data_IF_689470664148
#
_entry.id   IF_689470664148
#
_cell.length_a   1.000
_cell.length_b   1.000
_cell.length_c   1.000
_cell.angle_alpha   90.00
_cell.angle_beta   90.00
_cell.angle_gamma   90.00
#
_symmetry.space_group_name_H-M   'P 1'
#
loop_
_entity.id
_entity.type
_entity.pdbx_description
1 polymer ?
#
# COMPACT_ATOMS: atom_id res chain seq x y z
N UNK A 1 -6.44 -12.16 15.21
CA UNK A 1 -6.17 -12.22 15.47
C UNK A 1 -4.57 -11.65 14.86
N UNK A 2 -3.86 -10.61 14.95
CA UNK A 2 -2.98 -10.25 13.84
C UNK A 2 -1.67 -11.18 14.61
N UNK A 3 -1.87 -12.01 15.71
CA UNK A 3 -0.58 -12.82 16.26
C UNK A 3 -0.68 -14.32 15.27
N UNK A 4 -2.39 -14.80 14.81
CA UNK A 4 -2.14 -15.49 13.77
C UNK A 4 -1.44 -15.42 12.68
N UNK A 5 -1.80 -14.54 12.01
CA UNK A 5 -1.46 -14.11 10.30
C UNK A 5 0.33 -13.80 10.64
N UNK A 6 0.98 -13.74 11.86
CA UNK A 6 2.29 -13.43 11.77
C UNK A 6 3.05 -15.02 11.61
N UNK A 7 2.22 -15.69 12.37
CA UNK A 7 2.69 -17.14 12.68
C UNK A 7 2.85 -17.96 11.00
N UNK A 8 1.64 -17.53 10.54
CA UNK A 8 1.41 -18.42 8.91
C UNK A 8 2.07 -17.63 8.10
N UNK A 9 2.76 -16.42 8.33
CA UNK A 9 3.68 -15.73 7.00
C UNK A 9 4.91 -16.63 7.40
N UNK A 10 5.58 -16.67 8.41
CA UNK A 10 6.54 -17.36 8.78
C UNK A 10 6.78 -18.57 8.43
N UNK A 11 5.76 -19.55 9.05
CA UNK A 11 5.49 -20.77 8.42
C UNK A 11 5.45 -20.82 6.58
N UNK A 12 5.28 -20.09 6.34
CA UNK A 12 4.82 -20.04 4.94
C UNK A 12 6.21 -19.88 3.68
N UNK A 13 6.95 -18.86 4.84
CA UNK A 13 8.61 -18.63 4.11
C UNK A 13 9.49 -20.06 4.37
N UNK A 14 9.18 -20.94 5.81
CA UNK A 14 9.55 -22.39 5.03
C UNK A 14 9.45 -23.37 3.92
N UNK A 15 8.33 -22.65 3.17
CA UNK A 15 7.95 -23.14 1.49
C UNK A 15 9.12 -22.61 0.34
N UNK A 16 9.57 -21.45 1.37
CA UNK A 16 10.76 -21.08 0.22
C UNK A 16 9.71 -19.87 -1.19
N UNK A 17 8.36 -19.34 -0.62
CA UNK A 17 7.76 -18.79 -1.81
C UNK A 17 8.02 -18.00 -2.25
N UNK A 18 8.34 -17.45 -4.22
CA UNK A 18 8.09 -16.26 -4.72
C UNK A 18 7.64 -14.75 -4.19
N UNK A 19 6.65 -15.57 -3.81
CA UNK A 19 5.18 -14.64 -3.87
C UNK A 19 4.35 -14.82 -2.34
N UNK A 20 4.41 -13.78 -1.85
CA UNK A 20 3.25 -14.14 -0.56
C UNK A 20 2.07 -13.09 -0.68
N UNK A 21 1.21 -13.18 -0.66
CA UNK A 21 -0.52 -12.53 -0.73
C UNK A 21 -0.77 -12.66 0.92
N UNK A 22 -1.38 -11.24 1.09
CA UNK A 22 -1.72 -11.12 2.59
C UNK A 22 -3.11 -10.34 2.69
N UNK A 23 -4.31 -10.63 2.60
CA UNK A 23 -5.61 -10.29 2.70
C UNK A 23 -5.62 -8.93 3.47
N UNK A 24 -5.33 -9.38 4.92
CA UNK A 24 -5.91 -8.69 5.81
C UNK A 24 -4.27 -8.46 7.13
N UNK A 25 -3.49 -7.04 6.49
CA UNK A 25 -2.49 -6.71 7.30
C UNK A 25 -2.85 -5.88 8.47
N UNK A 26 -2.98 -6.55 9.97
CA UNK A 26 -2.98 -5.40 10.79
C UNK A 26 -2.21 -5.99 11.97
N UNK A 27 -2.12 -4.94 12.71
CA UNK A 27 -0.94 -4.74 14.04
C UNK A 27 0.28 -4.80 13.92
N UNK A 28 1.17 -4.43 14.80
CA UNK A 28 2.60 -4.97 14.55
C UNK A 28 3.27 -6.24 14.22
N UNK A 29 2.67 -7.82 14.73
CA UNK A 29 3.27 -8.63 14.41
C UNK A 29 3.25 -9.00 12.92
N UNK A 30 1.93 -8.80 12.41
CA UNK A 30 1.88 -9.02 11.25
C UNK A 30 2.57 -8.21 10.00
N UNK A 31 2.71 -6.78 10.57
CA UNK A 31 3.69 -5.89 9.45
C UNK A 31 4.95 -6.42 9.49
N UNK A 32 5.67 -6.66 10.95
CA UNK A 32 6.61 -6.95 10.99
C UNK A 32 7.13 -7.93 10.00
N UNK A 33 6.00 -9.27 10.55
CA UNK A 33 6.50 -10.72 9.43
C UNK A 33 6.48 -10.12 8.11
N UNK A 34 5.84 -9.53 7.71
CA UNK A 34 5.40 -9.10 6.16
C UNK A 34 6.80 -8.47 5.39
N UNK A 35 7.02 -7.35 6.34
CA UNK A 35 8.30 -6.26 5.90
C UNK A 35 9.44 -7.05 6.10
N UNK A 36 9.79 -7.95 7.26
CA UNK A 36 10.72 -9.30 6.97
C UNK A 36 10.64 -9.87 6.23
N UNK A 37 9.79 -11.13 5.57
CA UNK A 37 9.61 -11.53 4.15
C UNK A 37 10.02 -11.11 3.16
N UNK A 38 9.43 -9.78 2.95
CA UNK A 38 9.77 -8.83 1.95
C UNK A 38 11.12 -8.69 2.04
N UNK A 39 12.13 -7.88 2.62
CA UNK A 39 13.18 -7.83 2.76
C UNK A 39 14.30 -9.22 2.81
N UNK A 40 13.69 -10.27 3.09
CA UNK A 40 14.39 -11.27 2.92
C UNK A 40 14.12 -11.94 1.16
N UNK A 41 13.27 -10.97 0.71
CA UNK A 41 13.39 -11.09 -1.18
C UNK A 41 12.56 -11.92 -1.73
N UNK A 42 11.15 -12.13 -0.91
CA UNK A 42 9.80 -12.21 -1.29
C UNK A 42 9.00 -11.36 -1.56
N UNK A 43 8.36 -10.97 -2.92
CA UNK A 43 7.32 -10.10 -3.14
C UNK A 43 6.00 -10.43 -2.46
N UNK A 44 6.14 -9.53 -1.30
CA UNK A 44 4.86 -9.37 -0.04
C UNK A 44 3.66 -8.46 -1.21
N UNK A 45 2.17 -8.74 -1.60
CA UNK A 45 1.47 -8.44 -1.83
C UNK A 45 0.44 -8.33 -0.37
N UNK A 46 0.40 -6.89 0.09
CA UNK A 46 -0.55 -7.13 0.92
C UNK A 46 -1.89 -6.03 1.23
N UNK A 47 -2.70 -6.29 1.88
CA UNK A 47 -4.21 -5.39 1.80
C UNK A 47 -4.30 -4.60 3.08
N UNK A 48 -4.65 -3.03 3.32
CA UNK A 48 -5.17 -2.79 4.39
C UNK A 48 -5.97 -1.73 4.65
N UNK A 49 -6.98 -1.46 5.54
CA UNK A 49 -7.74 -0.22 5.61
C UNK A 49 -7.32 0.95 5.27
N UNK A 50 -7.24 2.10 4.52
CA UNK A 50 -6.64 3.13 4.20
C UNK A 50 -7.44 3.97 3.47
N UNK A 51 -7.56 5.89 3.98
CA UNK A 51 -8.08 6.45 2.83
C UNK A 51 -7.76 7.38 1.68
N UNK A 52 -6.22 7.17 2.23
CA UNK A 52 -5.71 7.28 1.00
C UNK A 52 -4.31 6.79 1.69
N UNK A 53 -3.14 6.82 0.37
CA UNK A 53 -1.76 6.66 0.45
C UNK A 53 -1.08 7.34 1.59
N UNK A 54 -1.16 8.64 1.79
CA UNK A 54 -0.30 9.21 3.46
C UNK A 54 -0.65 8.18 4.41
N UNK A 55 -2.36 8.06 4.72
CA UNK A 55 -2.28 7.31 5.59
C UNK A 55 -2.25 5.82 5.39
N UNK A 56 -2.10 5.12 4.36
CA UNK A 56 -1.27 3.82 4.66
C UNK A 56 0.28 3.89 4.91
N UNK A 57 0.95 4.94 4.66
CA UNK A 57 2.24 5.37 5.29
C UNK A 57 2.38 5.25 7.21
N UNK A 58 1.29 6.42 7.11
CA UNK A 58 1.26 6.60 8.43
C UNK A 58 0.55 5.29 9.57
N UNK A 59 -0.44 4.61 9.07
CA UNK A 59 -0.86 3.11 9.70
C UNK A 59 0.23 2.14 9.57
N UNK A 60 1.70 1.80 8.51
CA UNK A 60 2.61 1.27 8.71
C UNK A 60 3.21 1.42 9.91
N UNK A 61 3.38 2.67 9.85
CA UNK A 61 4.13 3.09 10.73
C UNK A 61 3.81 2.97 12.44
N UNK A 62 2.12 3.43 12.54
CA UNK A 62 1.97 2.87 13.57
C UNK A 62 1.24 1.35 14.02
N UNK A 63 1.89 0.42 12.97
CA UNK A 63 2.15 -0.85 13.33
C UNK A 63 3.45 -0.68 13.99
N UNK A 64 4.08 -0.18 14.09
CA UNK A 64 5.67 -0.10 14.74
C UNK A 64 6.84 -0.51 14.00
N UNK A 65 6.36 -0.57 12.23
CA UNK A 65 7.84 -0.15 11.24
C UNK A 65 8.22 0.70 11.56
N UNK A 66 9.82 1.31 11.14
CA UNK A 66 10.25 1.84 11.37
C UNK A 66 10.43 2.81 10.04
N UNK A 67 10.91 3.98 9.76
CA UNK A 67 10.96 4.83 8.58
C UNK A 67 12.18 3.99 7.51
N UNK A 68 13.18 3.80 7.92
CA UNK A 68 14.17 3.16 7.32
C UNK A 68 13.68 1.68 6.62
N UNK A 69 13.02 0.60 7.43
CA UNK A 69 13.07 -0.62 7.15
C UNK A 69 11.56 0.04 5.57
N UNK A 70 10.87 0.75 6.06
CA UNK A 70 9.93 1.13 5.06
C UNK A 70 10.06 1.55 4.00
N UNK A 71 11.43 2.54 3.90
CA UNK A 71 12.16 3.05 2.94
C UNK A 71 12.95 1.86 1.69
N UNK A 72 13.41 0.43 2.90
CA UNK A 72 14.34 -0.77 2.22
C UNK A 72 13.25 -1.60 1.79
N UNK A 73 12.01 -1.83 2.51
CA UNK A 73 10.97 -2.58 2.10
C UNK A 73 9.69 -2.52 0.87
N UNK A 74 9.57 -1.09 1.46
CA UNK A 74 7.98 -1.09 0.50
C UNK A 74 8.73 -0.52 -0.77
N UNK A 75 7.91 -1.44 -1.70
CA UNK A 75 7.62 -0.92 -3.15
C UNK A 75 6.84 -0.04 -3.84
N UNK A 76 6.15 -0.06 -2.95
CA UNK A 76 4.72 0.79 -3.88
C UNK A 76 3.20 0.52 -3.02
N UNK A 77 2.84 1.70 -3.38
CA UNK A 77 1.07 1.55 -2.66
C UNK A 77 0.13 1.83 -3.73
N UNK A 78 -0.80 1.27 -3.51
CA UNK A 78 -2.20 0.99 -4.26
C UNK A 78 -3.35 1.22 -3.46
N UNK A 79 -4.08 2.72 -3.89
CA UNK A 79 -5.12 3.22 -2.78
C UNK A 79 -6.62 3.21 -4.14
N UNK A 80 -7.88 2.51 -3.47
CA UNK A 80 -8.58 2.50 -4.41
C UNK A 80 -9.53 2.45 -3.05
N UNK A 81 -10.94 3.21 -4.26
CA UNK A 81 -11.75 3.60 -3.50
C UNK A 81 -13.24 3.77 -4.72
N UNK A 82 -14.45 3.00 -4.15
CA UNK A 82 -15.48 2.81 -4.85
C UNK A 82 -16.62 4.64 -4.72
N UNK A 83 -16.74 5.30 -5.77
CA UNK A 83 -17.33 6.32 -5.00
C UNK A 83 -18.69 6.27 -6.12
N UNK A 84 -19.95 6.28 -5.31
CA UNK A 84 -21.21 6.14 -5.73
C UNK A 84 -21.53 7.81 -6.54
N UNK A 85 -20.91 7.71 -7.22
CA UNK A 85 -21.70 8.67 -8.75
C UNK A 85 -23.24 8.99 -8.54
N UNK A 86 -23.30 9.99 -8.28
CA UNK A 86 -24.72 10.51 -7.65
C UNK A 86 -25.28 11.26 -9.08
N UNK A 87 -24.87 10.35 -10.14
CA UNK A 87 -25.24 10.96 -11.56
C UNK A 87 -25.54 9.57 -12.22
N UNK A 88 -26.26 9.64 -13.41
CA UNK A 88 -26.61 8.79 -14.51
C UNK A 88 -25.34 7.85 -14.91
N UNK A 89 -24.24 7.41 -14.12
CA UNK A 89 -23.14 6.24 -15.02
C UNK A 89 -23.01 5.20 -13.90
N UNK A 90 -23.95 5.63 -12.51
CA UNK A 90 -23.31 4.33 -11.50
C UNK A 90 -21.62 4.02 -10.75
N UNK A 91 -21.77 3.28 -10.31
CA UNK A 91 -20.57 3.12 -9.20
C UNK A 91 -19.62 3.47 -9.42
N UNK A 92 -18.29 4.58 -9.64
CA UNK A 92 -17.04 4.57 -10.37
C UNK A 92 -15.83 4.56 -9.53
N UNK A 93 -15.15 3.53 -10.06
CA UNK A 93 -13.81 3.35 -9.24
C UNK A 93 -12.80 4.35 -9.37
N UNK A 94 -12.14 4.85 -8.32
CA UNK A 94 -10.92 5.87 -8.44
C UNK A 94 -10.04 4.82 -8.17
N UNK A 95 -8.70 5.30 -7.83
CA UNK A 95 -7.49 4.98 -7.71
C UNK A 95 -6.29 5.97 -7.99
N UNK A 96 -5.11 5.54 -6.52
CA UNK A 96 -4.12 6.72 -6.79
C UNK A 96 -3.00 5.36 -6.63
N UNK A 97 -1.83 5.56 -6.96
CA UNK A 97 -0.41 4.77 -6.94
C UNK A 97 0.42 5.32 -6.64
N UNK A 98 1.19 5.07 -5.64
CA UNK A 98 2.28 5.48 -4.98
C UNK A 98 3.72 3.86 -5.86
N UNK A 99 4.65 4.84 -6.60
CA UNK A 99 5.85 3.78 -6.60
C UNK A 99 7.01 4.40 -6.04
N UNK A 100 7.73 4.09 -5.34
CA UNK A 100 8.66 4.30 -4.10
C UNK A 100 10.13 4.51 -5.73
N UNK A 101 10.52 5.46 -5.18
CA UNK A 101 11.78 6.02 -5.82
C UNK A 101 12.94 6.05 -4.88
N UNK A 102 14.36 6.06 -5.53
CA UNK A 102 15.20 6.85 -4.42
C UNK A 102 15.07 7.97 -3.61
N UNK A 103 14.37 8.83 -3.97
CA UNK A 103 14.08 10.30 -3.76
C UNK A 103 13.15 10.05 -2.55
N UNK A 104 12.31 9.49 -2.74
CA UNK A 104 11.35 8.93 -1.72
C UNK A 104 11.29 7.84 -0.38
N UNK A 105 12.91 7.38 -0.71
CA UNK A 105 13.20 6.34 0.86
C UNK A 105 13.96 7.40 1.14
N UNK A 106 14.48 8.19 0.32
CA UNK A 106 15.64 9.43 0.96
C UNK A 106 14.92 10.19 1.97
N UNK A 107 13.77 10.68 1.33
CA UNK A 107 12.95 11.43 2.04
C UNK A 107 12.41 10.95 3.17
N UNK A 108 12.11 9.56 2.95
CA UNK A 108 11.16 9.02 4.21
C UNK A 108 12.09 8.92 5.48
N UNK A 109 13.06 8.16 5.04
CA UNK A 109 14.90 8.54 6.01
C UNK A 109 14.58 9.67 7.09
N UNK A 110 14.82 10.94 6.22
CA UNK A 110 15.38 11.88 6.84
C UNK A 110 14.36 13.45 6.88
N UNK A 111 13.48 13.12 6.44
CA UNK A 111 12.59 14.62 6.66
C UNK A 111 11.15 13.97 6.07
N UNK A 112 9.85 14.41 6.93
CA UNK A 112 8.65 14.09 6.64
C UNK A 112 8.25 14.72 5.90
N UNK A 113 8.38 15.86 6.05
CA UNK A 113 7.54 17.31 5.26
C UNK A 113 8.00 17.36 3.75
N UNK A 114 9.40 16.83 3.84
CA UNK A 114 10.18 16.34 2.30
C UNK A 114 9.52 15.74 1.62
N UNK A 115 9.31 14.16 2.57
CA UNK A 115 8.39 12.93 1.81
C UNK A 115 6.91 13.50 1.44
N UNK A 116 6.53 14.35 2.37
CA UNK A 116 5.10 14.47 2.23
C UNK A 116 4.91 15.33 0.45
N UNK A 117 6.15 16.04 0.48
CA UNK A 117 5.21 16.92 -0.63
C UNK A 117 5.96 15.92 -2.06
N UNK A 118 6.61 15.00 -2.08
CA UNK A 118 6.98 14.02 -2.53
C UNK A 118 5.88 13.41 -2.99
N UNK A 119 5.12 12.76 -2.18
CA UNK A 119 3.87 12.46 -2.03
C UNK A 119 2.61 12.67 -3.10
N UNK A 120 2.55 14.17 -2.93
CA UNK A 120 1.94 14.73 -3.70
C UNK A 120 1.94 15.08 -5.58
N UNK A 121 3.31 15.33 -5.42
CA UNK A 121 3.70 15.10 -6.59
C UNK A 121 3.54 14.05 -7.93
N UNK A 122 4.38 12.59 -7.21
CA UNK A 122 5.00 11.82 -7.86
C UNK A 122 3.30 10.34 -7.82
N UNK A 123 2.28 11.09 -7.73
CA UNK A 123 0.96 10.04 -7.13
C UNK A 123 0.35 9.68 -8.89
N UNK A 124 0.44 8.61 -9.31
CA UNK A 124 -0.74 8.34 -10.44
C UNK A 124 -1.64 7.88 -10.09
N UNK A 125 -2.77 8.78 -10.49
CA UNK A 125 -3.89 8.94 -10.38
C UNK A 125 -5.03 8.54 -11.84
N UNK A 126 -5.91 8.35 -11.32
CA UNK A 126 -7.17 9.11 -12.00
C UNK A 126 -9.16 8.84 -11.25
N UNK A 127 -9.08 9.78 -11.40
CA UNK A 127 -10.34 10.65 -10.77
C UNK A 127 -11.31 10.03 -11.58
N UNK A 128 -12.69 10.22 -11.01
CA UNK A 128 -14.01 9.62 -10.87
C UNK A 128 -14.18 10.23 -12.52
N UNK A 129 -13.86 9.88 -13.57
CA UNK A 129 -14.25 10.64 -15.01
C UNK A 129 -15.47 9.94 -14.89
N UNK A 130 -16.95 10.52 -15.47
CA UNK A 130 -17.94 9.31 -15.70
C UNK A 130 -17.86 9.30 -17.01
N UNK A 131 -18.12 7.63 -17.37
CA UNK A 131 -17.87 6.94 -18.25
C UNK A 131 -18.57 7.85 -19.76
N UNK A 132 -17.51 7.49 -20.44
CA UNK A 132 -17.73 8.09 -21.68
C UNK A 132 -18.92 7.44 -22.60
N UNK A 133 -20.29 7.94 -22.51
CA UNK A 133 -21.29 7.26 -23.23
C UNK A 133 -20.55 6.01 -24.19
N UNK A 134 -20.76 5.34 -24.35
CA UNK A 134 -20.69 4.26 -25.26
C UNK A 134 -21.47 4.92 -26.54
N UNK A 135 -20.94 5.17 -27.76
CA UNK A 135 -21.89 6.10 -28.88
C UNK A 135 -22.87 5.03 -29.15
N UNK A 136 -24.00 4.96 -29.04
CA UNK A 136 -25.28 4.16 -28.85
C UNK A 136 -25.10 3.69 -30.34
N UNK A 137 -25.38 2.38 -30.86
CA UNK A 137 -25.48 1.36 -31.82
C UNK A 137 -25.95 1.90 -32.95
#
# INVERSE_FOLDING_TARGET
>A
DPSHVASRIRQAQDLDPDVLVIEDLRGAPAADAALDAALSGVLVVGSMHATDLRNAIDRLLAFGLSRPMLADGLFGLSHQKLDDASGASGPALAWSCLRMTASHRDALRSDRDAFDGLLTESVASRPTEARRTRPAA
#
